data_IF_335437857172
#
_entry.id   IF_335437857172
#
_cell.length_a   1.000
_cell.length_b   1.000
_cell.length_c   1.000
_cell.angle_alpha   90.00
_cell.angle_beta   90.00
_cell.angle_gamma   90.00
#
_symmetry.space_group_name_H-M   'P 1'
#
loop_
_entity.id
_entity.type
_entity.pdbx_description
1 polymer ?
#
# COMPACT_ATOMS: atom_id res chain seq x y z
N UNK A 1 20.78 1.59 -11.54
CA UNK A 1 20.08 1.82 -9.93
C UNK A 1 18.76 2.75 -11.00
N UNK A 2 17.38 2.36 -9.96
CA UNK A 2 16.09 2.58 -10.35
C UNK A 2 15.98 4.02 -9.44
N UNK A 3 15.79 5.50 -10.10
CA UNK A 3 15.31 6.49 -9.59
C UNK A 3 14.18 6.42 -8.30
N UNK A 4 14.03 7.26 -7.32
CA UNK A 4 13.42 7.53 -6.20
C UNK A 4 11.82 7.47 -7.21
N UNK A 5 11.80 8.22 -7.96
CA UNK A 5 10.34 8.28 -9.16
C UNK A 5 9.97 7.24 -9.28
N UNK A 6 11.14 6.44 -9.85
CA UNK A 6 10.83 5.91 -10.92
C UNK A 6 10.34 4.16 -10.15
N UNK A 7 10.77 4.08 -8.75
CA UNK A 7 9.76 3.02 -7.81
C UNK A 7 8.69 3.25 -7.11
N UNK A 8 8.53 4.35 -6.51
CA UNK A 8 7.18 5.13 -6.57
C UNK A 8 5.94 4.66 -8.13
N UNK A 9 6.74 5.32 -9.31
CA UNK A 9 5.41 5.16 -10.15
C UNK A 9 5.14 3.54 -10.51
N UNK A 10 6.33 2.82 -10.32
CA UNK A 10 6.41 1.46 -10.20
C UNK A 10 5.22 0.68 -8.89
N UNK A 11 5.36 1.50 -8.15
CA UNK A 11 4.62 0.79 -6.36
C UNK A 11 3.29 1.31 -6.94
N UNK A 12 2.31 2.52 -7.65
CA UNK A 12 1.42 3.08 -8.01
C UNK A 12 0.96 2.08 -8.95
N UNK A 13 1.34 1.79 -10.14
CA UNK A 13 1.30 0.89 -11.20
C UNK A 13 0.72 -0.26 -10.78
N UNK A 14 1.70 -1.02 -10.02
CA UNK A 14 0.89 -1.91 -9.63
C UNK A 14 -0.30 -2.44 -8.84
N UNK A 15 -0.75 -1.25 -8.12
CA UNK A 15 -1.77 -0.85 -7.72
C UNK A 15 -3.17 -1.29 -8.42
N UNK A 16 -2.93 -0.73 -9.37
CA UNK A 16 -3.86 -0.46 -10.69
C UNK A 16 -4.61 -1.73 -11.19
N UNK A 17 -4.19 -2.99 -10.64
CA UNK A 17 -4.42 -3.95 -10.68
C UNK A 17 -5.33 -4.16 -10.22
N UNK A 18 -5.61 -3.90 -9.08
CA UNK A 18 -7.05 -4.17 -8.15
C UNK A 18 -7.84 -3.93 -8.91
N UNK A 19 -9.04 -4.61 -8.04
CA UNK A 19 -10.65 -3.96 -8.37
C UNK A 19 -11.19 -3.21 -8.26
N UNK A 20 -10.22 -2.05 -7.13
CA UNK A 20 -10.91 -0.78 -6.79
C UNK A 20 -10.19 0.38 -8.43
N UNK A 21 -11.07 1.11 -8.46
CA UNK A 21 -10.59 2.43 -9.01
C UNK A 21 -10.18 3.56 -8.04
N UNK A 22 -10.51 3.59 -6.98
CA UNK A 22 -10.19 4.48 -6.10
C UNK A 22 -8.96 4.01 -4.84
N UNK A 23 -7.55 4.60 -6.06
CA UNK A 23 -6.45 4.62 -5.10
C UNK A 23 -5.50 5.39 -5.22
N UNK A 24 -5.48 6.34 -3.80
CA UNK A 24 -4.92 7.54 -3.58
C UNK A 24 -3.57 7.65 -3.32
N UNK A 25 -2.83 8.32 -3.79
CA UNK A 25 -1.37 8.59 -3.19
C UNK A 25 -1.37 9.55 -1.97
N UNK A 26 -1.38 9.76 -0.48
CA UNK A 26 -0.95 9.94 0.33
C UNK A 26 -2.38 10.47 1.28
N UNK A 27 -3.13 10.99 0.05
CA UNK A 27 -4.87 11.47 0.69
C UNK A 27 -5.56 11.54 -0.04
N UNK A 28 -6.65 10.75 0.97
CA UNK A 28 -7.88 10.79 -0.23
C UNK A 28 -8.79 11.59 0.67
N UNK A 29 -9.11 12.82 -0.17
CA UNK A 29 -10.29 13.53 -0.13
C UNK A 29 -11.44 13.67 -1.26
N UNK A 30 -12.36 14.36 -0.65
CA UNK A 30 -13.72 14.06 -1.16
C UNK A 30 -15.00 12.88 -0.37
N UNK A 31 -15.44 12.57 -1.55
CA UNK A 31 -16.24 11.41 -1.51
C UNK A 31 -15.98 10.55 -2.01
N UNK A 32 -16.22 9.21 -1.34
CA UNK A 32 -15.61 7.87 -1.67
C UNK A 32 -16.30 7.04 -1.67
N UNK A 33 -16.08 6.14 -2.56
CA UNK A 33 -16.60 4.94 -2.66
C UNK A 33 -17.12 4.13 -1.59
N UNK A 34 -17.41 2.89 -2.04
CA UNK A 34 -17.51 1.77 -0.66
C UNK A 34 -15.82 1.08 -0.62
N UNK A 35 -15.41 1.21 -1.73
CA UNK A 35 -13.81 0.45 -1.39
C UNK A 35 -12.94 1.52 -2.05
N UNK A 36 -11.70 1.44 -1.18
CA UNK A 36 -10.63 2.26 -1.76
C UNK A 36 -9.28 2.20 -1.01
N UNK A 37 -8.03 2.44 -1.99
CA UNK A 37 -6.79 2.22 -0.81
C UNK A 37 -6.35 3.82 -1.23
N UNK A 38 -5.41 4.00 0.48
CA UNK A 38 -4.86 4.92 0.16
C UNK A 38 -3.36 4.84 0.35
N UNK A 39 -2.14 5.14 -0.20
CA UNK A 39 -1.08 3.94 0.37
C UNK A 39 -0.04 5.63 -0.11
N UNK A 40 0.98 5.55 1.01
CA UNK A 40 1.82 6.49 0.62
C UNK A 40 3.73 6.04 0.94
N UNK A 41 4.39 6.42 0.73
CA UNK A 41 6.29 6.61 1.00
C UNK A 41 6.36 7.27 2.27
N UNK A 42 6.97 6.85 3.53
CA UNK A 42 7.26 6.97 4.72
C UNK A 42 8.95 7.23 4.62
N UNK A 43 9.64 6.65 3.69
CA UNK A 43 11.20 7.09 4.02
C UNK A 43 11.97 5.70 3.69
N UNK A 44 13.37 5.82 3.37
CA UNK A 44 13.79 4.58 2.94
C UNK A 44 14.16 3.68 4.22
N UNK A 45 14.39 2.62 3.53
CA UNK A 45 14.02 1.17 4.75
C UNK A 45 15.55 1.20 5.21
N UNK A 46 15.84 0.68 6.82
CA UNK A 46 16.76 0.59 7.42
C UNK A 46 17.65 -0.75 6.89
N UNK A 47 16.86 -1.29 6.51
CA UNK A 47 17.83 -2.71 6.56
C UNK A 47 18.88 -2.52 5.64
N UNK A 48 19.05 -1.95 4.61
CA UNK A 48 20.30 -1.54 3.62
C UNK A 48 21.44 -0.55 4.25
N UNK A 49 21.29 0.02 5.40
CA UNK A 49 22.40 1.00 6.52
C UNK A 49 23.44 0.14 6.82
N UNK A 50 23.04 -1.19 7.07
CA UNK A 50 24.30 -1.77 7.51
C UNK A 50 25.30 -1.82 6.24
N UNK A 51 25.28 -1.60 4.76
CA UNK A 51 26.44 -2.12 3.84
C UNK A 51 27.06 -0.55 3.72
N UNK A 52 26.44 0.27 3.96
CA UNK A 52 26.90 1.90 3.19
C UNK A 52 26.79 1.76 1.98
N UNK A 53 26.40 0.98 1.38
CA UNK A 53 26.38 0.54 -0.20
C UNK A 53 25.26 0.29 -0.53
N UNK A 54 24.15 0.87 -1.51
CA UNK A 54 23.02 0.31 -2.08
C UNK A 54 22.97 0.93 -3.46
N UNK A 55 22.85 -0.03 -4.44
CA UNK A 55 22.90 0.25 -6.05
C UNK A 55 21.10 0.76 -6.11
N UNK A 56 20.65 0.49 -5.03
CA UNK A 56 19.34 1.34 -4.85
C UNK A 56 18.63 1.39 -4.26
N UNK A 57 17.54 2.29 -3.65
CA UNK A 57 16.77 2.71 -2.71
C UNK A 57 15.56 1.76 -2.63
N UNK A 58 15.50 1.25 -1.24
CA UNK A 58 14.20 0.78 -0.44
C UNK A 58 13.61 0.65 0.13
N UNK A 59 12.47 1.53 -0.74
CA UNK A 59 11.59 2.23 0.30
C UNK A 59 10.42 1.55 1.43
N UNK A 60 10.31 2.39 2.06
CA UNK A 60 9.49 1.73 3.43
C UNK A 60 7.79 2.27 3.74
N UNK A 61 6.31 2.03 3.86
CA UNK A 61 5.71 3.21 3.43
C UNK A 61 4.61 2.22 4.50
N UNK A 62 2.91 2.94 3.95
CA UNK A 62 1.87 2.49 4.47
C UNK A 62 1.34 1.71 3.63
N UNK A 63 0.05 1.51 3.49
CA UNK A 63 -0.99 1.71 2.83
C UNK A 63 -1.84 0.82 3.68
N UNK A 64 -3.28 1.43 3.03
CA UNK A 64 -4.55 1.43 3.61
C UNK A 64 -5.57 0.74 2.74
N UNK A 65 -6.34 -0.20 3.52
CA UNK A 65 -7.77 -0.72 2.69
C UNK A 65 -8.95 -0.47 3.35
N UNK A 66 -9.62 0.47 2.89
CA UNK A 66 -11.29 0.95 3.06
C UNK A 66 -11.71 0.26 2.65
N UNK A 67 -12.74 -0.66 3.06
CA UNK A 67 -14.04 -1.42 2.67
C UNK A 67 -15.00 -1.64 3.33
N UNK A 68 -16.26 -1.22 2.99
CA UNK A 68 -17.70 -1.45 4.10
C UNK A 68 -17.89 -2.89 3.54
N UNK A 69 -17.59 -3.91 2.65
CA UNK A 69 -17.43 -5.13 2.29
C UNK A 69 -16.91 -6.29 3.14
N UNK A 70 -18.19 -6.99 3.72
CA UNK A 70 -16.84 -7.81 4.71
C UNK A 70 -16.34 -9.54 4.10
N UNK A 71 -15.51 -9.50 4.08
CA UNK A 71 -14.86 -10.66 3.19
C UNK A 71 -14.64 -10.73 1.72
N UNK A 72 -14.15 -8.79 1.96
CA UNK A 72 -13.48 -8.10 0.12
C UNK A 72 -12.73 -8.46 -0.24
N UNK A 73 -12.81 -9.29 -1.84
CA UNK A 73 -11.58 -9.77 -2.46
C UNK A 73 -10.68 -8.84 -2.63
N UNK A 74 -10.46 -7.67 -2.60
CA UNK A 74 -9.86 -6.61 -2.32
C UNK A 74 -9.04 -6.94 -1.87
N UNK A 75 -8.81 -7.31 -0.26
CA UNK A 75 -7.88 -7.27 0.42
C UNK A 75 -6.97 -8.21 -0.10
N UNK A 76 -7.62 -9.84 -0.49
CA UNK A 76 -6.24 -10.86 -1.09
C UNK A 76 -6.08 -10.30 -2.46
N UNK A 77 -6.42 -9.82 -3.18
CA UNK A 77 -6.07 -8.79 -4.41
C UNK A 77 -4.85 -7.84 -3.97
N UNK A 78 -4.68 -6.98 -3.08
CA UNK A 78 -3.72 -6.75 -2.96
C UNK A 78 -2.34 -7.32 -2.21
N UNK A 79 -2.52 -8.01 -1.41
CA UNK A 79 -1.56 -9.17 -0.74
C UNK A 79 -1.01 -9.77 -1.81
N UNK A 80 -1.52 -10.43 -2.78
CA UNK A 80 -1.42 -11.26 -3.85
C UNK A 80 0.04 -10.29 -4.92
N UNK A 81 -1.27 -9.23 -5.22
CA UNK A 81 0.00 -8.59 -6.13
C UNK A 81 1.39 -7.63 -5.29
N UNK A 82 0.87 -7.56 -3.70
CA UNK A 82 2.34 -7.19 -3.51
C UNK A 82 3.18 -8.08 -3.18
N UNK A 83 2.73 -9.74 -2.64
CA UNK A 83 3.48 -10.85 -2.95
C UNK A 83 4.16 -10.83 -4.40
N UNK A 84 3.58 -11.25 -5.17
CA UNK A 84 3.69 -11.64 -6.44
C UNK A 84 5.16 -10.56 -7.16
N UNK A 85 4.86 -9.24 -6.67
CA UNK A 85 5.76 -8.07 -7.34
C UNK A 85 6.93 -7.64 -6.06
N UNK A 86 7.16 -8.82 -5.26
CA UNK A 86 8.23 -8.98 -4.30
C UNK A 86 8.21 -7.87 -3.05
N UNK A 87 6.89 -7.20 -2.67
CA UNK A 87 7.17 -6.48 -2.10
C UNK A 87 6.74 -7.00 -0.51
N UNK A 88 7.71 -6.63 0.23
CA UNK A 88 7.51 -7.39 1.45
C UNK A 88 6.36 -6.60 2.65
N UNK A 89 5.71 -7.59 3.32
CA UNK A 89 4.50 -6.14 3.44
C UNK A 89 4.47 -7.25 4.80
N UNK A 90 3.86 -6.57 5.83
CA UNK A 90 2.91 -6.83 7.15
C UNK A 90 1.74 -6.18 7.18
N UNK A 91 0.69 -7.28 7.42
CA UNK A 91 -1.09 -6.36 8.07
C UNK A 91 -0.71 -6.11 9.51
N UNK A 92 -0.83 -4.93 9.78
CA UNK A 92 -0.16 -4.17 11.41
C UNK A 92 -1.43 -4.16 12.07
N UNK A 93 -3.32 -3.88 11.26
CA UNK A 93 -4.13 -3.56 12.12
C UNK A 93 -5.20 -3.62 11.27
N UNK A 94 -6.34 -4.01 11.86
CA UNK A 94 -7.26 -4.08 11.23
C UNK A 94 -8.30 -3.77 12.16
N UNK A 95 -9.09 -2.27 11.52
CA UNK A 95 -10.46 -1.81 12.46
C UNK A 95 -11.66 -1.62 11.84
N UNK A 96 -12.91 -1.68 12.29
CA UNK A 96 -14.31 -1.59 12.48
C UNK A 96 -14.60 -0.22 12.64
N UNK A 97 -14.89 0.91 11.71
CA UNK A 97 -15.02 2.46 11.96
C UNK A 97 -16.16 2.16 12.28
N UNK A 98 -17.14 3.11 13.43
CA UNK A 98 -18.53 2.30 13.19
C UNK A 98 -19.02 3.41 12.90
N UNK A 99 -18.88 4.43 12.53
CA UNK A 99 -19.39 5.86 12.01
C UNK A 99 -19.52 5.65 10.32
N UNK A 100 -18.77 5.07 9.94
CA UNK A 100 -18.39 5.29 8.43
C UNK A 100 -18.90 3.98 7.74
N UNK A 101 -18.56 2.64 8.47
CA UNK A 101 -18.96 1.47 8.57
C UNK A 101 -17.88 0.56 7.58
N UNK A 102 -16.73 1.53 7.64
CA UNK A 102 -15.67 1.22 6.59
C UNK A 102 -14.85 -0.14 7.61
N UNK A 103 -14.40 -1.45 7.02
CA UNK A 103 -13.44 -2.07 7.77
C UNK A 103 -12.00 -1.37 7.11
N UNK A 104 -11.21 -1.32 8.08
CA UNK A 104 -10.07 -0.62 7.69
C UNK A 104 -8.61 -1.25 7.87
N UNK A 105 -7.34 -1.83 7.21
CA UNK A 105 -7.08 -2.81 6.92
C UNK A 105 -5.48 -1.96 6.60
N UNK A 106 -4.68 -1.81 7.36
CA UNK A 106 -3.14 -1.24 7.41
C UNK A 106 -2.50 -2.03 7.24
N UNK A 107 -1.74 -1.66 6.40
CA UNK A 107 -0.17 -2.38 6.11
C UNK A 107 1.01 -1.71 6.10
N UNK A 108 2.55 -2.10 6.71
CA UNK A 108 3.47 -1.38 6.03
C UNK A 108 4.20 -2.11 5.03
N UNK A 109 4.90 -1.42 4.39
CA UNK A 109 5.47 -2.31 3.37
C UNK A 109 6.79 -1.74 2.92
N UNK A 110 7.81 -2.29 2.23
CA UNK A 110 8.86 -2.08 1.58
C UNK A 110 9.25 -2.85 0.72
N UNK A 111 9.43 -1.94 -0.38
CA UNK A 111 9.73 -2.15 -1.70
C UNK A 111 10.98 -1.85 -2.52
#
# INVERSE_FOLDING_TARGET
MKSLNSKLKEFAELLQYTSTNEIYHYDATGDKGDRYIVWQEEGESDSLFLDNQHDEIILKGSLDIYTKVEFDDLVDEVIDLLHKNTVSFNLINVDYETNSNYIHYSFDWEY
#
